data_IF_807669646981
#
_entry.id   IF_807669646981
#
_cell.length_a   1.000
_cell.length_b   1.000
_cell.length_c   1.000
_cell.angle_alpha   90.00
_cell.angle_beta   90.00
_cell.angle_gamma   90.00
#
_symmetry.space_group_name_H-M   'P 1'
#
loop_
_entity.id
_entity.type
_entity.pdbx_description
1 polymer ?
#
# COMPACT_ATOMS: atom_id res chain seq x y z
N UNK A 1 31.31 -5.72 -12.20
CA UNK A 1 30.69 -3.92 -12.46
C UNK A 1 30.21 -3.57 -10.75
N UNK A 2 30.89 -2.29 -10.41
CA UNK A 2 30.96 -1.65 -9.15
C UNK A 2 29.43 -1.26 -8.70
N UNK A 3 29.16 -1.75 -8.17
CA UNK A 3 27.61 -1.46 -7.59
C UNK A 3 27.43 0.11 -7.29
N UNK A 4 27.06 0.97 -7.70
CA UNK A 4 26.76 2.11 -7.12
C UNK A 4 26.57 2.19 -5.60
N UNK A 5 27.14 3.06 -4.63
CA UNK A 5 26.85 2.73 -3.37
C UNK A 5 25.24 3.68 -3.55
N UNK A 6 24.06 2.94 -2.77
CA UNK A 6 23.05 3.75 -2.80
C UNK A 6 22.92 5.23 -1.98
N UNK A 7 23.15 5.98 -1.99
CA UNK A 7 22.84 7.43 -1.00
C UNK A 7 21.95 7.23 0.11
N UNK A 8 21.17 5.99 -0.03
CA UNK A 8 19.80 5.75 0.92
C UNK A 8 19.97 3.75 1.42
N UNK A 9 19.17 4.25 3.11
CA UNK A 9 18.96 2.53 3.04
C UNK A 9 18.45 2.05 2.37
N UNK A 10 18.89 0.40 2.27
CA UNK A 10 18.31 -0.65 1.26
C UNK A 10 16.67 -1.36 2.14
N UNK A 11 17.18 -1.54 3.53
CA UNK A 11 15.78 -2.09 4.61
C UNK A 11 15.32 -0.70 5.09
N UNK A 12 13.97 -0.40 5.00
CA UNK A 12 13.08 0.40 5.91
C UNK A 12 11.88 -0.62 7.02
N UNK A 13 12.18 0.04 7.95
CA UNK A 13 10.83 -0.50 8.79
C UNK A 13 9.57 0.19 8.96
N UNK A 14 8.72 -0.58 8.30
CA UNK A 14 7.48 0.11 8.18
C UNK A 14 6.63 0.48 10.39
N UNK A 15 6.76 1.68 10.06
CA UNK A 15 5.67 1.94 11.71
C UNK A 15 4.45 2.11 11.55
N UNK A 16 3.85 1.34 11.91
CA UNK A 16 2.51 0.90 11.56
C UNK A 16 1.30 1.96 11.89
N UNK A 17 0.69 2.84 11.17
CA UNK A 17 -0.03 3.49 11.38
C UNK A 17 -1.78 3.39 12.09
N UNK A 18 -2.33 4.30 13.17
CA UNK A 18 -2.74 3.62 13.99
C UNK A 18 -2.59 3.02 15.40
N UNK A 19 -1.29 2.44 15.34
CA UNK A 19 -0.52 1.65 16.59
C UNK A 19 0.54 2.62 17.21
N UNK A 20 1.08 3.48 16.10
CA UNK A 20 2.35 4.11 17.07
C UNK A 20 2.45 5.22 16.72
N UNK A 21 1.86 6.05 15.26
CA UNK A 21 1.72 7.26 14.65
C UNK A 21 0.48 7.36 14.27
N UNK A 22 0.12 8.73 14.77
CA UNK A 22 -1.46 9.19 14.52
C UNK A 22 -1.58 10.41 12.93
N UNK A 23 -1.72 10.11 11.61
CA UNK A 23 -1.18 10.60 10.73
C UNK A 23 -2.35 12.41 10.95
N UNK A 24 -3.39 12.11 11.89
CA UNK A 24 -4.10 13.30 12.74
C UNK A 24 -3.29 14.32 13.60
N UNK A 25 -2.21 13.88 14.05
CA UNK A 25 -1.32 14.43 15.23
C UNK A 25 -0.08 14.59 14.09
N UNK A 26 0.32 16.27 13.56
CA UNK A 26 1.08 16.79 13.15
C UNK A 26 2.70 16.81 14.10
N UNK A 27 2.28 16.95 15.31
CA UNK A 27 3.19 17.40 16.44
C UNK A 27 3.93 16.17 16.79
N UNK A 28 3.35 14.89 16.44
CA UNK A 28 4.10 13.94 16.96
C UNK A 28 5.66 13.52 16.05
N UNK A 29 5.24 14.07 14.65
CA UNK A 29 6.55 13.99 13.96
C UNK A 29 7.73 15.09 13.91
N UNK A 30 8.44 14.58 14.70
CA UNK A 30 9.60 15.38 15.43
C UNK A 30 10.80 14.87 15.59
N UNK A 31 11.83 15.34 15.60
CA UNK A 31 13.48 14.89 15.79
C UNK A 31 13.61 13.49 16.69
N UNK A 32 12.90 13.61 17.45
CA UNK A 32 13.04 12.70 19.14
C UNK A 32 11.91 11.69 18.53
N UNK A 33 11.03 11.99 18.05
CA UNK A 33 10.41 10.57 17.44
C UNK A 33 11.10 9.56 16.38
N UNK A 34 11.36 10.35 15.89
CA UNK A 34 12.12 9.53 14.54
C UNK A 34 13.26 8.66 15.16
N UNK A 35 14.40 9.37 16.15
CA UNK A 35 15.70 9.17 16.85
C UNK A 35 15.04 7.84 17.73
N UNK A 36 13.90 7.93 18.49
CA UNK A 36 13.26 6.96 19.26
C UNK A 36 13.49 5.62 18.40
N UNK A 37 12.52 5.39 17.10
CA UNK A 37 12.44 4.56 16.72
C UNK A 37 14.12 3.35 16.33
N UNK A 38 14.78 4.84 15.60
CA UNK A 38 16.40 4.22 15.51
C UNK A 38 17.08 3.67 16.68
N UNK A 39 16.32 4.10 18.33
CA UNK A 39 16.97 3.69 18.62
C UNK A 39 16.27 2.17 19.47
N UNK A 40 15.13 2.21 19.51
CA UNK A 40 14.40 0.77 19.81
C UNK A 40 14.47 -0.62 18.86
N UNK A 41 15.11 0.10 17.75
CA UNK A 41 15.49 -0.87 16.58
C UNK A 41 16.43 -0.70 16.73
N UNK A 42 17.63 -0.55 17.26
CA UNK A 42 19.30 -0.38 17.51
C UNK A 42 20.06 -0.82 16.22
N UNK A 43 19.67 0.18 15.84
CA UNK A 43 20.41 0.55 14.24
C UNK A 43 20.88 1.41 13.27
N UNK A 44 21.65 1.35 12.98
CA UNK A 44 22.75 2.76 12.25
C UNK A 44 21.23 3.47 10.97
N UNK A 45 21.37 4.55 10.94
CA UNK A 45 20.47 5.35 10.18
C UNK A 45 20.81 5.63 8.90
N UNK A 46 22.54 4.85 8.63
CA UNK A 46 22.72 5.06 7.48
C UNK A 46 22.09 3.64 6.37
N UNK A 47 21.98 2.78 7.21
CA UNK A 47 21.51 1.12 7.02
C UNK A 47 20.15 0.95 6.95
N UNK A 48 19.36 1.84 8.01
CA UNK A 48 18.15 1.16 8.03
C UNK A 48 17.12 2.78 7.91
N UNK A 49 16.08 2.80 7.04
CA UNK A 49 15.31 3.84 6.98
C UNK A 49 13.92 3.23 7.83
N UNK A 50 13.05 4.33 7.96
CA UNK A 50 11.48 4.76 8.88
C UNK A 50 10.43 4.85 7.62
N UNK A 51 10.01 3.48 7.21
CA UNK A 51 8.68 3.93 6.44
C UNK A 51 7.20 4.00 6.87
N UNK A 52 6.23 5.24 6.53
CA UNK A 52 5.16 5.88 7.28
C UNK A 52 3.89 5.56 5.97
N UNK A 53 3.08 5.51 6.13
CA UNK A 53 1.57 4.76 4.89
C UNK A 53 0.64 6.16 5.53
N UNK A 54 0.49 6.75 5.15
CA UNK A 54 -0.41 8.13 5.01
C UNK A 54 -1.66 7.66 4.34
N UNK A 55 -2.86 7.78 4.74
CA UNK A 55 -4.18 7.10 4.11
C UNK A 55 -4.94 8.47 3.87
N UNK A 56 -4.33 8.90 2.59
CA UNK A 56 -5.12 10.28 2.21
C UNK A 56 -6.55 11.22 1.82
N UNK A 57 -7.44 9.43 2.01
CA UNK A 57 -9.12 9.73 2.23
C UNK A 57 -9.45 9.91 3.41
N UNK A 58 -8.58 9.33 4.51
CA UNK A 58 -8.80 9.34 5.63
C UNK A 58 -8.42 10.77 7.11
N UNK A 59 -9.29 11.57 6.42
CA UNK A 59 -8.96 12.85 7.08
C UNK A 59 -9.00 14.12 6.41
N UNK A 60 -9.12 15.14 7.32
CA UNK A 60 -9.24 16.63 6.77
C UNK A 60 -7.29 16.95 5.99
N UNK A 61 -7.44 17.27 4.97
CA UNK A 61 -6.62 17.65 4.06
C UNK A 61 -5.41 18.53 4.93
N UNK A 62 -5.60 19.55 5.57
CA UNK A 62 -4.77 20.24 6.21
C UNK A 62 -3.88 19.29 7.31
N UNK A 63 -4.56 18.98 7.63
CA UNK A 63 -3.90 17.47 8.93
C UNK A 63 -2.64 17.00 8.28
N UNK A 64 -3.28 15.78 7.00
CA UNK A 64 -2.52 15.17 6.36
C UNK A 64 -1.12 16.07 5.64
N UNK A 65 -1.24 16.96 5.17
CA UNK A 65 -0.11 18.21 4.96
C UNK A 65 0.39 18.48 6.20
N UNK A 66 -0.09 18.79 7.19
CA UNK A 66 0.93 19.07 8.28
C UNK A 66 1.73 18.07 9.05
N UNK A 67 1.12 16.98 8.52
CA UNK A 67 1.88 16.00 9.10
C UNK A 67 3.22 15.11 8.30
N UNK A 68 2.93 15.34 6.91
CA UNK A 68 3.64 15.41 6.15
C UNK A 68 4.93 16.59 5.92
N UNK A 69 4.43 17.30 6.55
CA UNK A 69 5.36 18.69 6.46
C UNK A 69 6.62 18.23 7.74
N UNK A 70 5.77 17.86 9.35
CA UNK A 70 6.47 17.83 10.37
C UNK A 70 7.27 16.29 9.79
N UNK A 71 6.91 15.78 9.44
CA UNK A 71 8.03 14.54 9.25
C UNK A 71 8.83 14.70 8.09
N UNK A 72 8.91 15.34 7.15
CA UNK A 72 10.00 16.11 6.34
C UNK A 72 10.96 17.25 7.13
N UNK A 73 10.55 17.72 8.12
CA UNK A 73 11.14 18.54 8.82
C UNK A 73 11.89 17.82 9.96
N UNK A 74 11.44 16.66 10.56
CA UNK A 74 12.22 16.02 11.72
C UNK A 74 13.24 15.15 10.85
N UNK A 75 13.02 14.67 9.04
CA UNK A 75 13.73 14.00 8.70
C UNK A 75 15.26 14.82 8.04
N UNK A 76 14.95 15.91 7.96
CA UNK A 76 15.98 16.80 7.58
C UNK A 76 16.91 17.33 8.73
N UNK A 77 16.07 17.33 10.13
CA UNK A 77 17.39 17.70 11.70
C UNK A 77 17.64 16.32 11.94
N UNK A 78 17.22 15.43 10.91
CA UNK A 78 18.22 13.86 12.03
C UNK A 78 19.00 13.07 10.50
N UNK A 79 18.78 13.49 9.73
CA UNK A 79 19.08 12.83 8.52
C UNK A 79 18.75 11.09 8.20
N UNK A 80 17.78 11.33 9.01
CA UNK A 80 17.31 9.86 8.96
C UNK A 80 16.37 9.90 7.64
N UNK A 81 16.43 8.89 6.54
CA UNK A 81 15.96 8.40 5.63
C UNK A 81 14.35 7.80 6.14
N UNK A 82 13.36 8.27 5.15
CA UNK A 82 12.29 8.45 5.07
C UNK A 82 11.62 7.91 4.11
N UNK A 83 10.98 6.73 4.08
CA UNK A 83 10.04 6.45 2.82
C UNK A 83 8.47 6.56 3.05
N UNK A 84 7.58 7.24 2.55
CA UNK A 84 6.08 7.51 2.55
C UNK A 84 5.68 6.95 1.92
N UNK A 85 4.98 6.05 2.00
CA UNK A 85 3.23 5.56 1.45
C UNK A 85 2.31 6.62 1.20
N UNK A 86 1.84 6.64 0.36
CA UNK A 86 0.92 7.21 0.03
C UNK A 86 -0.33 6.26 -0.52
N UNK A 87 -2.03 6.67 0.02
CA UNK A 87 -3.40 5.57 -0.24
C UNK A 87 -4.12 6.57 -0.29
N UNK A 88 -5.17 5.84 -1.22
CA UNK A 88 -6.69 7.01 -1.21
C UNK A 88 -7.54 5.83 -1.37
N UNK A 89 -6.90 4.40 -1.29
CA UNK A 89 -7.85 3.34 -1.47
C UNK A 89 -8.13 2.33 -0.21
N UNK A 90 -7.90 2.12 0.44
CA UNK A 90 -7.62 1.67 1.76
C UNK A 90 -8.85 2.32 2.57
N UNK A 91 -8.31 3.30 3.29
CA UNK A 91 -8.95 4.02 4.10
C UNK A 91 -9.17 5.38 3.41
N UNK A 92 -10.84 5.57 3.55
CA UNK A 92 -11.45 6.67 2.99
C UNK A 92 -12.73 7.28 3.52
N UNK A 93 -12.69 6.98 5.25
CA UNK A 93 -14.23 6.62 5.47
C UNK A 93 -14.40 8.41 6.20
N UNK A 94 -13.40 8.93 5.76
CA UNK A 94 -13.47 10.62 5.75
C UNK A 94 -14.66 10.87 4.87
N UNK A 95 -14.19 10.02 3.58
CA UNK A 95 -15.48 10.61 2.53
C UNK A 95 -16.63 9.99 2.28
N UNK A 96 -17.41 10.45 3.65
CA UNK A 96 -18.61 9.61 3.52
C UNK A 96 -19.93 10.08 2.98
N UNK A 97 -19.20 11.56 1.87
CA UNK A 97 -20.03 12.43 1.16
C UNK A 97 -20.09 11.44 -0.41
N UNK A 98 -18.98 10.07 -0.53
CA UNK A 98 -18.73 9.88 -1.60
C UNK A 98 -19.20 8.62 -1.43
N UNK A 99 -19.29 7.80 -0.64
CA UNK A 99 -19.69 6.67 -0.23
C UNK A 99 -21.16 5.98 0.68
N UNK A 100 -21.28 7.25 1.34
CA UNK A 100 -22.81 6.68 1.92
C UNK A 100 -24.39 6.95 1.34
N UNK A 101 -24.72 6.34 0.65
CA UNK A 101 -25.71 5.95 -0.48
C UNK A 101 -26.64 4.99 0.84
N UNK A 102 -26.34 4.52 1.69
CA UNK A 102 -27.61 3.94 2.39
C UNK A 102 -27.77 4.36 3.62
N UNK A 103 -27.57 5.21 4.21
CA UNK A 103 -27.95 5.52 5.28
C UNK A 103 -28.61 7.07 5.66
N UNK A 104 -29.81 7.47 5.32
CA UNK A 104 -30.14 8.72 5.15
C UNK A 104 -30.31 9.56 6.60
N UNK A 105 -29.79 8.60 7.45
CA UNK A 105 -29.23 9.30 8.67
C UNK A 105 -27.88 10.03 9.36
N UNK A 106 -27.06 9.40 8.17
CA UNK A 106 -26.00 9.84 8.90
C UNK A 106 -25.05 11.03 7.72
N UNK A 107 -24.30 11.65 7.68
CA UNK A 107 -23.67 12.93 7.04
C UNK A 107 -23.25 12.54 5.64
N UNK A 108 -23.09 12.60 4.53
CA UNK A 108 -22.89 12.65 3.21
C UNK A 108 -23.64 11.60 2.09
N UNK A 109 -25.00 10.99 3.01
CA UNK A 109 -26.02 10.41 2.38
C UNK A 109 -26.22 10.82 0.74
N UNK A 110 -26.34 9.93 -0.21
CA UNK A 110 -26.85 10.28 -1.33
C UNK A 110 -27.13 9.08 -2.28
N UNK A 111 -28.07 8.43 -2.78
CA UNK A 111 -28.63 7.40 -3.69
C UNK A 111 -27.61 7.33 -4.47
N UNK A 112 -26.89 8.54 -5.15
CA UNK A 112 -26.11 8.07 -6.29
C UNK A 112 -24.66 7.96 -5.76
N UNK A 113 -24.59 7.90 -4.46
CA UNK A 113 -23.06 7.33 -4.03
C UNK A 113 -22.39 5.80 -4.09
N UNK A 114 -23.91 5.24 -4.95
CA UNK A 114 -23.87 3.51 -5.12
C UNK A 114 -22.66 3.95 -6.50
N UNK A 115 -22.39 4.56 -7.40
CA UNK A 115 -21.49 4.56 -8.71
C UNK A 115 -20.14 5.25 -7.90
N UNK A 116 -20.16 5.03 -6.97
CA UNK A 116 -18.77 5.42 -6.24
C UNK A 116 -17.74 4.65 -5.23
N UNK A 117 -18.37 3.49 -5.40
CA UNK A 117 -18.09 2.27 -4.54
C UNK A 117 -18.58 0.85 -5.75
N UNK A 118 -17.69 -0.16 -5.01
CA UNK A 118 -17.59 -1.33 -5.75
C UNK A 118 -18.65 -2.01 -5.70
N UNK A 119 -19.29 -2.58 -6.71
CA UNK A 119 -20.58 -3.57 -6.58
C UNK A 119 -20.09 -5.07 -6.51
N UNK A 120 -21.17 -5.85 -6.32
CA UNK A 120 -21.16 -7.25 -6.07
C UNK A 120 -21.70 -7.81 -7.20
N UNK A 121 -22.43 -7.19 -8.27
CA UNK A 121 -23.01 -7.89 -9.50
C UNK A 121 -22.81 -6.44 -10.33
N UNK A 122 -23.87 -6.99 -12.19
CA UNK A 122 -23.60 -6.38 -12.88
C UNK A 122 -24.45 -4.63 -12.76
N UNK A 123 -25.31 -4.87 -11.98
CA UNK A 123 -26.08 -3.20 -11.70
C UNK A 123 -25.58 -2.53 -10.61
N UNK A 124 -25.99 -1.11 -10.70
CA UNK A 124 -25.52 -0.57 -9.21
C UNK A 124 -26.43 -0.45 -7.95
N UNK A 125 -27.40 -1.64 -8.05
CA UNK A 125 -28.62 -2.26 -7.23
C UNK A 125 -27.20 -3.25 -6.49
N UNK A 126 -26.19 -3.95 -7.05
CA UNK A 126 -25.66 -4.38 -6.13
C UNK A 126 -24.42 -3.81 -5.46
N UNK A 127 -24.39 -2.71 -5.18
CA UNK A 127 -23.75 -1.45 -4.39
C UNK A 127 -23.25 -1.75 -3.01
N UNK A 128 -22.22 -2.15 -2.45
CA UNK A 128 -21.96 -2.47 -1.75
C UNK A 128 -21.74 -1.38 -0.37
N UNK A 129 -22.40 -1.67 1.00
CA UNK A 129 -22.17 -0.34 1.93
C UNK A 129 -21.49 -0.59 2.87
N UNK A 130 -20.47 -2.15 3.05
CA UNK A 130 -19.46 -2.62 3.72
C UNK A 130 -18.53 -3.39 3.33
N UNK A 131 -17.40 -3.39 4.05
CA UNK A 131 -16.50 -4.47 3.54
C UNK A 131 -15.61 -5.06 4.61
N UNK A 132 -14.44 -5.85 4.51
CA UNK A 132 -13.63 -6.23 5.36
C UNK A 132 -12.65 -6.57 4.66
N UNK A 133 -11.52 -6.72 6.31
CA UNK A 133 -10.20 -6.70 5.74
C UNK A 133 -9.55 -7.37 6.75
N UNK A 134 -8.41 -8.42 6.27
CA UNK A 134 -7.95 -8.97 7.46
C UNK A 134 -6.14 -8.77 7.54
N UNK A 135 -5.75 -7.42 8.26
CA UNK A 135 -4.19 -7.80 8.40
C UNK A 135 -3.61 -8.39 9.66
N UNK A 136 -4.14 -9.55 9.80
CA UNK A 136 -3.73 -9.85 10.88
C UNK A 136 -4.68 -10.55 12.42
N UNK A 137 -5.95 -9.35 11.91
CA UNK A 137 -7.22 -9.53 12.96
C UNK A 137 -8.04 -9.12 11.45
N UNK A 138 -9.40 -9.34 11.34
CA UNK A 138 -10.53 -8.95 10.90
C UNK A 138 -11.00 -7.79 11.22
N UNK A 139 -11.56 -6.60 10.52
CA UNK A 139 -11.82 -5.26 10.48
C UNK A 139 -12.82 -5.26 9.43
N UNK A 140 -14.19 -4.70 9.94
CA UNK A 140 -15.03 -4.10 9.11
C UNK A 140 -14.60 -2.79 8.42
N UNK A 141 -15.06 -2.18 7.25
CA UNK A 141 -14.58 -0.66 7.08
C UNK A 141 -15.47 -0.56 5.96
N UNK A 142 -15.14 0.96 5.83
CA UNK A 142 -16.39 1.35 4.32
C UNK A 142 -16.41 0.49 3.18
N UNK A 143 -17.50 0.39 2.47
CA UNK A 143 -17.31 -0.22 1.07
C UNK A 143 -16.36 0.23 0.49
N UNK A 144 -15.39 -0.73 -0.44
CA UNK A 144 -14.58 -0.32 -1.36
C UNK A 144 -14.66 0.64 -2.16
N UNK A 145 -13.76 1.45 -2.39
CA UNK A 145 -14.29 2.69 -3.69
C UNK A 145 -14.15 2.01 -5.21
N UNK A 146 -15.04 2.37 -5.86
CA UNK A 146 -15.10 2.04 -7.45
C UNK A 146 -13.69 2.72 -7.94
N UNK A 147 -12.92 1.81 -8.25
CA UNK A 147 -11.28 2.36 -8.59
C UNK A 147 -11.70 3.45 -9.75
N UNK A 148 -12.54 3.36 -10.76
CA UNK A 148 -12.68 3.91 -11.35
C UNK A 148 -14.09 5.06 -11.82
N UNK A 149 -14.03 5.38 -10.37
CA UNK A 149 -15.42 6.40 -10.24
C UNK A 149 -14.42 7.59 -10.71
N UNK A 150 -15.49 8.77 -11.11
CA UNK A 150 -14.32 10.09 -11.26
C UNK A 150 -14.81 10.90 -10.42
N UNK A 151 -15.84 10.46 -9.31
CA UNK A 151 -15.98 11.50 -8.15
C UNK A 151 -14.99 11.02 -7.26
N UNK A 152 -14.62 9.77 -6.93
CA UNK A 152 -13.22 8.98 -5.93
C UNK A 152 -12.36 9.45 -6.65
N UNK A 153 -11.30 9.67 -8.15
CA UNK A 153 -10.67 9.88 -8.80
C UNK A 153 -10.31 11.50 -8.53
N UNK A 154 -11.28 12.68 -8.69
CA UNK A 154 -10.86 13.76 -8.47
C UNK A 154 -10.63 14.60 -6.86
N UNK A 155 -11.46 13.65 -5.91
CA UNK A 155 -11.37 13.54 -4.39
C UNK A 155 -9.92 13.09 -4.25
N UNK A 156 -9.24 12.51 -4.88
CA UNK A 156 -7.89 12.04 -4.58
C UNK A 156 -6.99 12.95 -5.11
N UNK A 157 -7.31 13.14 -6.83
CA UNK A 157 -6.36 13.59 -7.16
C UNK A 157 -5.94 15.45 -6.50
N UNK A 158 -7.59 16.07 -5.66
CA UNK A 158 -6.84 17.25 -5.21
C UNK A 158 -6.20 17.21 -3.61
N UNK A 159 -6.35 16.22 -3.12
CA UNK A 159 -5.75 15.51 -1.88
C UNK A 159 -4.07 15.59 -2.13
N UNK A 160 -4.03 14.44 -3.25
CA UNK A 160 -2.74 13.89 -4.18
C UNK A 160 -1.79 15.05 -3.96
N UNK A 161 -2.53 16.03 -5.11
CA UNK A 161 -1.68 17.53 -5.20
C UNK A 161 -1.18 18.53 -4.24
N UNK A 162 -2.22 18.49 -2.98
CA UNK A 162 -1.75 19.04 -1.91
C UNK A 162 -0.64 18.39 -0.80
N UNK A 163 -0.65 16.87 -0.96
CA UNK A 163 -0.05 16.29 -0.10
C UNK A 163 1.23 16.14 -0.69
N UNK A 164 1.55 15.48 -1.76
CA UNK A 164 3.04 14.67 -2.97
C UNK A 164 3.50 15.98 -3.65
N UNK A 165 2.59 16.99 -4.04
CA UNK A 165 3.68 17.98 -4.51
C UNK A 165 4.67 18.60 -3.80
N UNK A 166 4.18 18.75 -2.59
CA UNK A 166 5.03 18.98 -1.52
C UNK A 166 6.56 18.65 -1.06
N UNK A 167 5.91 17.41 -1.42
CA UNK A 167 7.04 16.07 -0.88
C UNK A 167 8.09 16.07 -2.05
N UNK A 168 7.70 16.28 -3.42
CA UNK A 168 8.11 16.45 -4.73
C UNK A 168 9.51 17.66 -4.62
N UNK A 169 8.80 18.80 -4.44
CA UNK A 169 9.85 20.42 -4.15
C UNK A 169 10.86 20.00 -2.98
N UNK A 170 10.52 19.00 -2.06
CA UNK A 170 11.73 18.64 -0.72
C UNK A 170 12.47 18.32 -1.59
N UNK A 171 12.39 16.81 -2.25
CA UNK A 171 12.94 15.68 -3.11
C UNK A 171 13.98 16.57 -3.23
N UNK A 172 13.53 17.45 -4.76
CA UNK A 172 14.68 18.08 -5.57
C UNK A 172 15.12 19.14 -5.16
N UNK A 173 14.80 19.82 -3.78
CA UNK A 173 15.80 20.76 -3.38
C UNK A 173 16.70 20.46 -2.23
N UNK A 174 16.78 19.02 -2.18
CA UNK A 174 18.43 18.36 -1.81
C UNK A 174 18.55 19.13 -0.48
N UNK A 175 17.63 18.75 0.51
CA UNK A 175 17.64 18.93 1.93
C UNK A 175 18.59 17.60 2.77
N UNK A 176 19.06 17.47 3.68
CA UNK A 176 19.88 16.55 4.25
C UNK A 176 19.06 15.53 4.15
N UNK A 177 17.75 15.13 4.65
CA UNK A 177 16.79 14.21 4.55
C UNK A 177 16.58 13.79 3.26
N UNK A 178 16.10 14.93 2.61
CA UNK A 178 15.92 13.99 0.74
C UNK A 178 16.96 13.32 0.20
N UNK A 179 18.33 13.81 0.92
CA UNK A 179 19.00 13.16 -0.30
C UNK A 179 19.20 11.50 0.30
N UNK A 180 18.64 11.39 1.13
CA UNK A 180 18.53 9.98 1.84
C UNK A 180 17.60 9.26 1.69
N UNK A 181 16.17 10.19 1.10
CA UNK A 181 14.71 9.66 0.63
C UNK A 181 14.90 9.03 -1.10
N UNK A 182 14.78 7.85 -0.76
CA UNK A 182 14.53 6.95 -2.39
C UNK A 182 13.60 7.61 -3.02
N UNK A 183 12.34 8.02 -2.70
CA UNK A 183 11.51 8.44 -3.12
C UNK A 183 9.94 8.39 -2.40
N UNK A 184 9.01 7.85 -3.19
CA UNK A 184 7.25 7.45 -2.47
C UNK A 184 6.70 6.64 -3.05
N UNK A 185 6.30 5.58 -2.04
CA UNK A 185 5.40 4.73 -2.66
C UNK A 185 3.83 5.07 -2.64
N UNK A 186 3.52 4.44 -3.94
CA UNK A 186 2.00 4.63 -4.27
C UNK A 186 1.27 3.55 -4.29
N UNK A 187 -0.68 3.69 -3.45
CA UNK A 187 -1.26 2.77 -3.24
C UNK A 187 -0.62 2.11 -1.75
N UNK A 188 -1.62 0.87 -1.35
CA UNK A 188 -1.37 0.40 -0.33
C UNK A 188 -1.35 -0.95 -0.72
N UNK A 189 -1.23 -2.15 -1.19
CA UNK A 189 -1.51 -3.03 -2.13
C UNK A 189 -2.66 -3.06 -2.61
N UNK A 190 -2.63 -2.22 -3.61
CA UNK A 190 -3.41 -2.00 -4.63
C UNK A 190 -4.08 -3.14 -5.29
N UNK A 191 -5.52 -3.41 -4.76
CA UNK A 191 -6.07 -4.94 -5.93
C UNK A 191 -7.58 -4.70 -5.03
N UNK A 192 -8.15 -5.49 -5.82
CA UNK A 192 -9.79 -5.89 -5.64
C UNK A 192 -10.15 -6.83 -4.92
N UNK A 193 -10.80 -7.23 -3.66
CA UNK A 193 -11.29 -7.96 -3.55
C UNK A 193 -10.35 -8.92 -2.40
N UNK A 194 -9.19 -8.36 -2.03
CA UNK A 194 -8.29 -9.13 -1.13
C UNK A 194 -8.75 -7.99 -0.16
N UNK A 195 -7.89 -6.51 -0.03
CA UNK A 195 -8.00 -5.67 1.16
C UNK A 195 -9.08 -4.59 1.68
N UNK A 196 -10.76 -5.24 0.64
CA UNK A 196 -11.90 -4.95 0.86
C UNK A 196 -12.64 -5.94 0.84
N UNK A 197 -12.54 -7.01 0.90
CA UNK A 197 -13.64 -8.34 0.66
C UNK A 197 -15.14 -8.05 0.95
N UNK A 198 -15.66 -8.87 0.34
CA UNK A 198 -17.35 -8.71 0.58
C UNK A 198 -17.56 -10.30 0.80
N UNK A 199 -17.90 -10.69 1.76
CA UNK A 199 -18.67 -11.89 2.63
C UNK A 199 -19.88 -12.08 1.58
N UNK A 200 -20.04 -13.32 0.78
CA UNK A 200 -21.09 -13.65 -0.51
C UNK A 200 -22.85 -13.70 0.64
N UNK A 201 -23.33 -12.65 -0.15
CA UNK A 201 -24.73 -12.52 -0.10
C UNK A 201 -24.49 -11.56 1.30
N UNK A 202 -23.69 -10.67 1.71
CA UNK A 202 -23.14 -9.79 3.04
C UNK A 202 -23.18 -8.49 2.23
N UNK A 203 -23.96 -8.04 1.17
CA UNK A 203 -23.53 -6.99 0.77
C UNK A 203 -24.70 -5.81 1.97
N UNK A 204 -24.83 -6.40 2.79
CA UNK A 204 -26.19 -5.71 3.65
C UNK A 204 -25.08 -3.99 4.36
N UNK A 205 -26.38 -3.25 4.89
CA UNK A 205 -25.86 -1.88 5.21
C UNK A 205 -24.80 -1.93 6.87
N UNK A 206 -23.70 -0.85 6.86
CA UNK A 206 -22.85 -1.13 7.66
C UNK A 206 -23.37 -1.25 9.28
N UNK A 207 -24.62 -0.81 9.17
CA UNK A 207 -25.42 -0.93 10.92
C UNK A 207 -25.28 -1.95 11.21
N UNK A 208 -25.42 -3.08 10.56
CA UNK A 208 -25.66 -4.22 11.16
C UNK A 208 -24.70 -4.92 12.46
N UNK A 209 -25.42 -5.29 13.79
CA UNK A 209 -24.25 -5.46 14.67
C UNK A 209 -23.16 -6.15 13.87
N UNK A 210 -21.73 -5.76 14.24
CA UNK A 210 -20.54 -6.29 13.78
C UNK A 210 -20.19 -7.90 14.39
N UNK A 211 -21.34 -8.38 15.59
CA UNK A 211 -20.95 -9.88 16.17
C UNK A 211 -21.54 -10.73 15.39
N UNK A 212 -21.98 -10.10 14.49
CA UNK A 212 -23.30 -10.57 13.52
C UNK A 212 -22.13 -10.93 12.19
N UNK A 213 -21.09 -10.34 12.19
CA UNK A 213 -20.11 -10.73 10.81
C UNK A 213 -19.33 -12.50 10.53
N UNK A 214 -19.23 -12.88 9.88
CA UNK A 214 -18.44 -14.12 9.44
C UNK A 214 -17.41 -13.48 9.56
N UNK A 215 -16.37 -15.07 9.86
CA UNK A 215 -15.05 -15.20 10.47
C UNK A 215 -13.85 -16.10 9.79
N UNK A 216 -14.70 -16.79 8.27
CA UNK A 216 -14.16 -17.82 7.79
C UNK A 216 -13.54 -17.17 6.63
N UNK A 217 -13.35 -16.05 6.66
CA UNK A 217 -12.02 -15.19 5.96
C UNK A 217 -12.02 -15.36 4.41
N UNK A 218 -10.61 -14.88 4.16
CA UNK A 218 -10.44 -15.14 2.86
C UNK A 218 -9.67 -17.00 2.53
N UNK A 219 -9.78 -17.23 1.83
CA UNK A 219 -9.30 -18.89 1.68
C UNK A 219 -8.41 -18.88 -0.33
N UNK A 220 -7.41 -18.52 -0.12
CA UNK A 220 -6.51 -18.07 -1.36
C UNK A 220 -7.04 -19.65 -2.37
N UNK A 221 -7.02 -20.45 -1.74
CA UNK A 221 -7.53 -21.72 -2.92
C UNK A 221 -8.82 -21.91 -3.46
N UNK A 222 -9.53 -21.26 -3.10
CA UNK A 222 -10.77 -20.84 -3.82
C UNK A 222 -10.95 -19.62 -4.70
N UNK A 223 -9.78 -19.80 -5.59
CA UNK A 223 -9.91 -18.53 -6.91
C UNK A 223 -9.50 -17.10 -6.47
N UNK A 224 -9.65 -16.74 -7.51
CA UNK A 224 -9.42 -14.78 -7.23
C UNK A 224 -9.97 -13.99 -6.18
N UNK A 225 -11.09 -14.32 -5.94
CA UNK A 225 -11.89 -13.99 -5.06
C UNK A 225 -11.50 -14.60 -3.54
N UNK A 226 -11.10 -15.61 -3.66
CA UNK A 226 -10.57 -16.43 -2.27
C UNK A 226 -11.70 -16.99 -1.49
N UNK A 227 -12.87 -17.28 -2.48
CA UNK A 227 -14.19 -17.38 -1.77
C UNK A 227 -15.17 -16.59 -1.41
N UNK A 228 -14.75 -15.17 -1.33
CA UNK A 228 -15.63 -13.71 -1.52
C UNK A 228 -16.48 -13.50 -2.59
N UNK A 229 -17.88 -12.63 -2.49
CA UNK A 229 -18.14 -12.22 -3.52
C UNK A 229 -16.74 -11.59 -4.88
N UNK A 230 -17.66 -11.85 -6.66
CA UNK A 230 -16.82 -11.06 -7.28
C UNK A 230 -17.14 -9.55 -7.17
N UNK A 231 -16.10 -9.12 -7.20
CA UNK A 231 -15.82 -7.05 -7.41
C UNK A 231 -15.17 -6.65 -8.84
N UNK A 232 -15.06 -5.82 -8.89
CA UNK A 232 -14.84 -4.61 -10.27
C UNK A 232 -15.76 -4.87 -11.24
N UNK A 233 -17.16 -4.85 -11.04
CA UNK A 233 -18.60 -4.63 -11.67
C UNK A 233 -18.38 -3.02 -12.08
N UNK A 234 -18.13 -2.39 -10.62
CA UNK A 234 -18.43 -0.75 -10.94
C UNK A 234 -17.31 -0.36 -11.11
N UNK A 235 -16.07 -0.96 -11.62
CA UNK A 235 -15.37 0.08 -12.56
C UNK A 235 -14.90 -0.44 -13.84
N UNK A 236 -15.45 -1.89 -14.08
CA UNK A 236 -15.76 -2.24 -15.69
C UNK A 236 -16.54 -1.04 -16.04
N UNK A 237 -18.29 -0.99 -15.50
CA UNK A 237 -18.94 0.12 -15.78
C UNK A 237 -18.93 1.37 -15.78
N UNK A 238 -18.18 2.06 -14.71
CA UNK A 238 -17.63 3.65 -14.90
C UNK A 238 -16.69 3.54 -16.39
N UNK A 239 -15.82 2.18 -16.45
CA UNK A 239 -14.82 2.48 -17.85
C UNK A 239 -15.34 2.50 -19.10
N UNK A 240 -17.10 2.52 -19.14
CA UNK A 240 -17.76 1.86 -20.33
C UNK A 240 -17.60 0.60 -21.05
N UNK A 241 -16.86 -0.15 -20.08
CA UNK A 241 -16.71 -1.72 -20.70
C UNK A 241 -18.05 -2.64 -20.89
N UNK A 242 -18.18 -3.17 -21.75
CA UNK A 242 -19.45 -4.58 -22.02
C UNK A 242 -19.00 -5.71 -20.63
N UNK A 243 -19.95 -5.63 -19.94
CA UNK A 243 -19.82 -6.17 -18.68
C UNK A 243 -19.94 -7.67 -19.05
N UNK A 244 -19.03 -8.59 -18.26
CA UNK A 244 -19.20 -10.18 -18.60
C UNK A 244 -20.21 -10.58 -17.93
N UNK A 245 -20.18 -12.00 -18.20
CA UNK A 245 -21.45 -12.96 -17.23
C UNK A 245 -20.83 -13.11 -15.57
N UNK A 246 -18.99 -13.10 -15.70
CA UNK A 246 -18.50 -13.33 -14.27
C UNK A 246 -17.54 -12.54 -14.05
N UNK A 247 -17.05 -11.82 -13.67
CA UNK A 247 -15.77 -11.23 -13.37
C UNK A 247 -14.96 -12.49 -13.56
N UNK A 248 -13.69 -12.06 -14.65
CA UNK A 248 -12.10 -12.95 -14.83
C UNK A 248 -11.14 -12.19 -14.25
N UNK A 249 -9.56 -12.98 -14.12
CA UNK A 249 -8.85 -12.60 -14.20
C UNK A 249 -8.30 -11.53 -15.02
N UNK A 250 -8.23 -11.39 -16.08
CA UNK A 250 -7.94 -10.22 -17.12
C UNK A 250 -9.04 -8.88 -16.94
N UNK A 251 -10.06 -9.29 -15.99
CA UNK A 251 -11.10 -7.47 -15.72
C UNK A 251 -9.89 -7.18 -14.61
N UNK A 252 -9.94 -8.03 -13.34
CA UNK A 252 -9.05 -7.42 -12.13
C UNK A 252 -7.81 -7.14 -12.80
N UNK A 253 -7.19 -7.67 -12.83
CA UNK A 253 -5.52 -7.34 -13.60
C UNK A 253 -5.75 -6.48 -14.72
N UNK A 254 -6.54 -5.43 -15.41
CA UNK A 254 -7.16 -4.23 -16.40
C UNK A 254 -7.07 -3.48 -15.17
N UNK A 255 -8.33 -3.59 -14.12
CA UNK A 255 -8.67 -2.32 -13.21
C UNK A 255 -7.87 -2.38 -12.07
N UNK A 256 -7.10 -3.16 -11.44
CA UNK A 256 -5.71 -2.99 -10.33
C UNK A 256 -4.28 -2.14 -11.22
N UNK A 257 -4.35 -2.21 -12.73
CA UNK A 257 -3.16 -1.82 -13.78
C UNK A 257 -4.03 -0.84 -13.83
N UNK A 258 -4.87 -0.16 -14.13
CA UNK A 258 -5.36 0.93 -14.51
C UNK A 258 -4.92 2.06 -13.21
N UNK A 259 -5.67 1.63 -12.57
CA UNK A 259 -5.73 1.92 -11.00
C UNK A 259 -4.44 2.68 -10.18
N UNK A 260 -2.67 1.80 -10.71
CA UNK A 260 -1.91 2.15 -10.48
C UNK A 260 -1.13 2.86 -11.62
N UNK A 261 -1.86 2.85 -12.48
CA UNK A 261 -0.91 3.63 -13.66
C UNK A 261 -1.41 5.05 -13.51
N UNK A 262 -2.44 5.29 -12.84
CA UNK A 262 -3.63 6.55 -12.33
C UNK A 262 -2.76 7.40 -11.66
N UNK A 263 -2.65 6.49 -10.35
CA UNK A 263 -1.40 7.18 -9.45
C UNK A 263 0.01 7.12 -9.85
N UNK A 264 0.41 6.36 -10.47
CA UNK A 264 1.61 7.07 -11.07
C UNK A 264 1.86 8.35 -12.14
N UNK A 265 0.77 8.45 -13.00
CA UNK A 265 0.57 9.50 -13.85
C UNK A 265 0.54 10.89 -12.95
N UNK A 266 -0.65 10.66 -11.82
CA UNK A 266 -0.95 12.09 -10.54
C UNK A 266 0.68 12.15 -10.09
N UNK A 267 1.41 11.28 -9.87
CA UNK A 267 2.65 11.42 -8.69
C UNK A 267 3.77 11.63 -9.95
N UNK A 268 4.14 11.48 -11.30
CA UNK A 268 4.74 12.19 -12.16
C UNK A 268 4.52 13.47 -12.31
N UNK A 269 2.59 13.91 -12.04
CA UNK A 269 2.73 15.40 -12.35
C UNK A 269 2.87 16.47 -11.48
N UNK A 270 3.30 15.78 -10.08
CA UNK A 270 3.61 16.44 -8.56
C UNK A 270 5.13 16.75 -8.88
N UNK A 271 6.04 16.15 -10.23
CA UNK A 271 7.14 16.69 -10.52
C UNK A 271 8.16 15.39 -10.05
N UNK A 272 8.09 13.75 -9.63
CA UNK A 272 9.02 12.81 -9.12
C UNK A 272 9.03 12.64 -10.71
N UNK A 273 10.39 12.47 -10.52
CA UNK A 273 11.15 11.31 -11.10
C UNK A 273 10.32 10.00 -11.48
N UNK A 274 10.55 9.13 -12.63
CA UNK A 274 10.24 7.64 -12.67
C UNK A 274 11.65 6.45 -11.56
N UNK A 275 12.18 6.53 -11.45
CA UNK A 275 12.81 6.31 -10.07
C UNK A 275 12.73 6.99 -8.99
N UNK A 276 11.97 7.58 -8.62
CA UNK A 276 11.33 7.68 -7.37
C UNK A 276 9.78 7.57 -6.82
N UNK A 277 9.04 7.17 -8.02
CA UNK A 277 8.05 6.24 -8.04
C UNK A 277 7.81 5.06 -7.47
N UNK A 278 7.73 4.13 -6.33
CA UNK A 278 7.47 2.34 -6.14
C UNK A 278 6.18 2.51 -6.07
N UNK A 279 5.54 1.88 -7.24
CA UNK A 279 4.07 1.15 -6.53
C UNK A 279 4.44 0.00 -5.75
N UNK A 280 2.54 -0.23 -4.97
CA UNK A 280 2.30 -1.19 -4.08
C UNK A 280 1.46 -1.80 -5.11
N UNK A 281 1.52 -2.91 -5.59
CA UNK A 281 0.48 -3.62 -5.75
C UNK A 281 -0.07 -4.69 -4.91
N UNK A 282 -1.02 -5.33 -4.18
CA UNK A 282 -1.37 -6.17 -4.08
C UNK A 282 -2.71 -7.42 -4.64
N UNK A 283 -2.63 -8.98 -3.93
CA UNK A 283 -3.66 -9.60 -4.44
C UNK A 283 -2.50 -10.87 -5.24
N UNK A 284 -1.03 -11.11 -4.84
CA UNK A 284 -0.39 -11.81 -5.49
C UNK A 284 -0.01 -12.92 -4.23
N UNK A 285 -0.94 -14.52 -3.83
CA UNK A 285 -0.54 -15.00 -3.14
C UNK A 285 -0.17 -16.46 -3.82
N UNK A 286 0.27 -17.55 -2.91
CA UNK A 286 -0.14 -18.81 -3.30
C UNK A 286 -1.47 -19.48 -2.81
N UNK A 287 -2.07 -20.14 -3.78
CA UNK A 287 -0.96 -20.88 -5.26
C UNK A 287 -1.24 -19.22 -6.62
N UNK A 288 -0.21 -19.24 -6.66
CA UNK A 288 -0.02 -17.73 -7.61
C UNK A 288 -0.71 -17.88 -9.19
N UNK A 289 -1.25 -18.73 -9.07
CA UNK A 289 -1.80 -19.37 -10.81
C UNK A 289 -3.55 -18.76 -10.54
N UNK A 290 -4.04 -19.35 -9.39
CA UNK A 290 -5.10 -18.31 -9.11
C UNK A 290 -5.26 -16.71 -8.84
N UNK A 291 -4.17 -15.98 -8.74
CA UNK A 291 -4.35 -14.98 -8.56
C UNK A 291 -4.14 -13.83 -9.65
N UNK A 292 -4.20 -12.79 -9.53
CA UNK A 292 -3.35 -11.43 -10.44
C UNK A 292 -1.62 -11.54 -10.89
N UNK A 293 -1.54 -11.35 -11.49
CA UNK A 293 0.27 -11.77 -11.97
C UNK A 293 0.87 -10.42 -11.51
N UNK A 294 2.11 -10.35 -11.05
CA UNK A 294 3.07 -9.50 -10.79
C UNK A 294 2.48 -8.13 -11.59
N UNK A 295 2.60 -8.21 -13.07
CA UNK A 295 2.80 -7.31 -13.83
C UNK A 295 1.52 -6.42 -13.86
N UNK A 296 0.57 -6.44 -13.06
CA UNK A 296 -0.04 -5.21 -12.75
C UNK A 296 0.48 -4.13 -12.16
N UNK A 297 1.20 -4.49 -10.76
CA UNK A 297 2.87 -3.24 -10.75
C UNK A 297 3.28 -2.79 -11.47
N UNK A 298 3.37 -3.24 -12.95
CA UNK A 298 4.12 -2.90 -13.50
C UNK A 298 4.15 -1.68 -14.51
N UNK A 299 3.73 -0.33 -13.91
CA UNK A 299 3.55 0.87 -14.55
C UNK A 299 4.23 1.85 -14.95
N UNK A 300 4.48 2.25 -16.23
CA UNK A 300 5.04 2.93 -17.14
C UNK A 300 5.55 4.30 -16.11
N UNK A 301 6.64 4.97 -16.09
CA UNK A 301 7.02 5.55 -14.77
C UNK A 301 7.12 5.60 -13.89
N UNK A 302 7.40 4.38 -13.47
CA UNK A 302 7.29 4.11 -12.04
C UNK A 302 8.54 2.10 -11.77
N UNK A 303 8.81 2.16 -10.78
CA UNK A 303 9.80 1.28 -10.16
C UNK A 303 8.47 -0.27 -9.78
N UNK A 304 8.04 -1.33 -10.30
CA UNK A 304 7.31 -2.03 -9.52
C UNK A 304 7.63 -2.35 -8.15
N UNK A 305 6.12 -2.64 -7.16
CA UNK A 305 6.64 -2.98 -6.15
C UNK A 305 5.74 -3.97 -5.38
N UNK A 306 5.94 -5.12 -4.30
CA UNK A 306 5.05 -6.07 -4.05
C UNK A 306 5.38 -6.13 -2.79
N UNK A 307 4.11 -7.51 -2.48
CA UNK A 307 4.06 -7.67 -1.06
C UNK A 307 4.95 -9.28 -1.07
N UNK A 308 5.74 -9.36 -0.21
CA UNK A 308 6.83 -10.74 -0.45
C UNK A 308 6.08 -11.46 1.63
N UNK A 309 4.78 -12.31 1.78
CA UNK A 309 5.05 -12.85 2.69
C UNK A 309 5.11 -13.94 3.15
N UNK A 310 6.69 -14.95 3.56
CA UNK A 310 6.76 -15.51 3.92
C UNK A 310 7.37 -16.26 2.78
N UNK A 311 7.58 -15.91 1.62
CA UNK A 311 7.89 -16.20 0.35
C UNK A 311 9.04 -15.74 -0.77
N UNK A 312 10.12 -16.24 -0.74
CA UNK A 312 11.43 -15.82 -1.41
C UNK A 312 10.72 -15.44 -2.84
N UNK A 313 12.19 -14.40 -3.78
CA UNK A 313 11.46 -14.11 -5.07
C UNK A 313 11.40 -15.17 -6.21
N UNK A 314 12.18 -16.09 -5.61
CA UNK A 314 12.21 -17.15 -6.64
C UNK A 314 11.39 -18.43 -6.33
N UNK A 315 10.19 -18.33 -5.76
CA UNK A 315 9.09 -19.24 -5.46
C UNK A 315 7.71 -18.56 -5.45
N UNK A 316 7.72 -16.81 -5.61
CA UNK A 316 6.80 -15.82 -5.43
C UNK A 316 6.31 -15.65 -7.03
N UNK A 317 5.86 -16.84 -8.07
CA UNK A 317 5.44 -17.09 -9.42
C UNK A 317 5.82 -16.65 -10.28
N UNK A 318 5.29 -15.74 -10.97
CA UNK A 318 5.89 -14.83 -12.24
C UNK A 318 6.81 -13.51 -11.48
N UNK A 319 7.30 -13.72 -10.37
CA UNK A 319 7.56 -12.34 -10.01
C UNK A 319 8.97 -11.84 -11.11
N UNK A 320 9.68 -12.75 -11.09
CA UNK A 320 11.54 -12.57 -11.34
C UNK A 320 11.86 -12.65 -12.97
N UNK A 321 9.88 -13.10 -13.72
CA UNK A 321 9.79 -13.05 -15.27
C UNK A 321 9.18 -11.39 -15.50
N UNK A 322 7.95 -10.62 -14.24
CA UNK A 322 7.98 -9.64 -14.35
C UNK A 322 9.03 -8.73 -14.19
N UNK A 323 10.02 -8.90 -13.01
CA UNK A 323 11.54 -8.23 -12.76
C UNK A 323 12.14 -7.80 -14.28
N UNK A 324 12.48 -8.80 -14.80
CA UNK A 324 13.11 -8.70 -15.71
C UNK A 324 12.93 -8.08 -17.39
N UNK A 325 11.52 -7.98 -17.05
CA UNK A 325 10.76 -6.77 -17.99
C UNK A 325 10.65 -5.21 -17.83
N UNK A 326 11.30 -5.21 -16.44
CA UNK A 326 11.58 -3.97 -15.98
C UNK A 326 12.86 -2.92 -16.53
N UNK A 327 12.83 -1.98 -16.74
CA UNK A 327 14.34 -1.16 -17.03
C UNK A 327 15.38 -1.11 -15.61
N UNK A 328 16.34 -2.08 -15.83
CA UNK A 328 17.32 -2.16 -14.98
C UNK A 328 16.98 -3.78 -14.21
N UNK A 329 16.06 -4.49 -14.58
CA UNK A 329 15.67 -5.15 -13.76
C UNK A 329 14.73 -4.63 -11.94
N UNK A 330 14.83 -2.91 -12.54
CA UNK A 330 14.28 -2.46 -10.84
C UNK A 330 13.44 -2.88 -10.27
N UNK A 331 13.27 -2.84 -9.15
CA UNK A 331 11.94 -3.42 -8.41
C UNK A 331 11.94 -3.01 -7.00
N UNK A 332 11.23 -3.09 -5.77
CA UNK A 332 10.94 -3.20 -5.03
C UNK A 332 10.34 -4.13 -4.09
N UNK A 333 10.53 -4.12 -2.67
CA UNK A 333 9.67 -4.99 -1.76
C UNK A 333 9.00 -4.18 -1.15
N UNK A 334 7.86 -3.26 -1.38
CA UNK A 334 6.81 -2.72 -0.82
C UNK A 334 6.71 -2.98 0.64
N UNK A 335 6.28 -4.06 0.67
CA UNK A 335 6.03 -4.99 1.83
C UNK A 335 6.72 -6.09 2.36
N UNK A 336 7.27 -6.79 3.56
CA UNK A 336 8.30 -7.81 3.64
C UNK A 336 7.58 -8.50 4.92
N UNK A 337 7.63 -10.09 4.75
CA UNK A 337 8.01 -10.30 6.32
C UNK A 337 8.58 -11.93 5.77
N UNK A 338 9.02 -12.60 6.72
CA UNK A 338 9.38 -13.58 6.70
C UNK A 338 9.40 -14.52 8.04
N UNK A 339 9.01 -15.98 7.96
CA UNK A 339 8.22 -16.45 9.61
C UNK A 339 10.07 -17.64 9.48
N UNK A 340 10.65 -17.45 9.21
CA UNK A 340 12.21 -17.88 9.60
C UNK A 340 12.40 -18.13 10.50
N UNK A 341 12.94 -19.07 11.25
CA UNK A 341 12.82 -19.88 12.21
C UNK A 341 13.87 -19.23 13.26
N UNK A 342 15.09 -18.90 12.94
CA UNK A 342 16.46 -18.17 13.07
C UNK A 342 16.85 -17.40 12.82
N UNK A 343 17.13 -16.14 13.85
CA UNK A 343 17.96 -14.83 13.27
C UNK A 343 18.69 -15.08 11.66
N UNK A 344 19.48 -15.85 11.70
CA UNK A 344 20.34 -16.08 10.59
C UNK A 344 19.47 -16.32 9.29
N UNK A 345 18.65 -17.81 9.56
CA UNK A 345 17.87 -17.61 8.47
C UNK A 345 16.67 -16.05 7.63
N UNK A 346 16.64 -15.71 8.56
CA UNK A 346 15.67 -14.30 8.51
C UNK A 346 16.85 -13.05 7.52
N UNK A 347 17.70 -13.28 7.97
CA UNK A 347 18.92 -12.46 7.68
C UNK A 347 19.01 -12.73 6.31
N UNK A 348 19.11 -14.23 5.93
CA UNK A 348 19.53 -14.49 4.82
C UNK A 348 18.13 -14.49 4.21
N UNK A 349 17.09 -14.36 4.42
CA UNK A 349 15.90 -14.56 3.78
C UNK A 349 15.77 -12.22 2.72
N UNK A 350 16.09 -11.77 4.02
CA UNK A 350 16.63 -10.23 3.40
C UNK A 350 17.40 -10.04 2.78
N UNK A 351 18.63 -11.26 2.41
CA UNK A 351 19.95 -10.48 1.71
C UNK A 351 19.69 -11.24 0.44
N UNK A 352 18.98 -12.65 0.57
CA UNK A 352 18.63 -12.84 -0.58
C UNK A 352 17.59 -12.40 -1.56
N UNK A 353 16.72 -11.68 -1.18
CA UNK A 353 15.67 -10.77 -1.56
C UNK A 353 16.03 -9.71 -2.16
N UNK A 354 17.40 -9.05 -1.21
CA UNK A 354 17.86 -7.85 -2.18
C UNK A 354 18.79 -7.97 -3.02
N UNK A 355 19.48 -9.30 -3.37
CA UNK A 355 20.07 -9.44 -4.53
C UNK A 355 19.41 -9.95 -5.69
N UNK A 356 18.03 -10.14 -5.62
CA UNK A 356 17.21 -10.56 -6.50
C UNK A 356 16.95 -9.36 -7.13
N UNK A 357 17.83 -9.51 -9.05
CA UNK A 357 17.49 -8.48 -10.11
C UNK A 357 17.90 -6.72 -9.17
N UNK A 358 17.57 -5.89 -9.60
CA UNK A 358 18.06 -4.50 -8.71
C UNK A 358 16.87 -4.29 -7.87
N UNK A 359 16.90 -5.17 -6.82
CA UNK A 359 15.94 -5.08 -5.49
C UNK A 359 16.07 -3.14 -5.17
N UNK A 360 15.64 -2.10 -5.20
CA UNK A 360 15.70 -0.83 -4.53
C UNK A 360 16.16 -0.95 -2.66
N UNK A 361 14.79 -1.45 -2.18
CA UNK A 361 15.17 -1.35 -0.91
C UNK A 361 13.84 -2.82 -0.89
N UNK A 362 13.67 -2.80 0.28
CA UNK A 362 12.74 -3.94 1.04
C UNK A 362 12.15 -2.97 2.47
N UNK A 363 10.81 -2.84 2.60
CA UNK A 363 9.89 -2.29 3.86
C UNK A 363 9.26 -3.38 4.23
N UNK A 364 10.23 -3.83 5.58
CA UNK A 364 9.55 -4.88 6.05
C UNK A 364 8.60 -3.99 7.48
N UNK A 365 7.32 -5.52 7.36
CA UNK A 365 6.08 -5.05 8.00
C UNK A 365 6.38 -5.15 9.31
N UNK A 366 5.39 -3.48 9.85
CA UNK A 366 5.33 -3.49 11.42
C UNK A 366 7.05 -3.40 11.93
N UNK A 367 7.21 -2.15 12.57
CA UNK A 367 8.89 -1.93 12.78
C UNK A 367 8.37 -2.59 14.67
N UNK A 368 7.25 -2.47 15.12
CA UNK A 368 6.73 -2.87 15.97
C UNK A 368 7.34 -4.45 16.51
N UNK A 369 7.30 -5.47 15.44
CA UNK A 369 7.23 -6.76 15.24
C UNK A 369 8.78 -6.62 15.60
N UNK A 370 9.42 -6.16 14.45
CA UNK A 370 10.87 -6.08 14.73
C UNK A 370 12.14 -5.83 16.02
N UNK A 371 10.77 -4.94 16.65
CA UNK A 371 11.61 -4.50 17.53
C UNK A 371 11.00 -5.87 18.99
N UNK A 372 9.92 -6.13 18.97
CA UNK A 372 9.66 -7.05 19.91
C UNK A 372 10.06 -8.51 19.52
N UNK A 373 10.17 -9.07 18.25
CA UNK A 373 10.33 -10.45 18.48
C UNK A 373 11.79 -10.29 17.94
N UNK A 374 12.22 -11.24 19.20
CA UNK A 374 14.02 -11.59 19.42
C UNK A 374 14.48 -11.96 17.80
N UNK A 375 13.63 -12.89 17.18
CA UNK A 375 14.58 -13.30 15.95
C UNK A 375 14.87 -12.32 14.93
N UNK A 376 13.87 -11.17 14.75
CA UNK A 376 13.83 -10.01 13.89
C UNK A 376 14.73 -9.14 14.27
N UNK A 377 14.82 -9.10 16.07
CA UNK A 377 15.46 -8.27 16.48
C UNK A 377 16.92 -8.12 16.30
N UNK A 378 17.34 -9.34 16.07
CA UNK A 378 18.75 -10.39 15.99
C UNK A 378 19.15 -10.29 14.81
N UNK A 379 17.70 -10.89 13.70
CA UNK A 379 18.05 -10.49 12.30
C UNK A 379 18.51 -9.45 11.77
N UNK A 380 18.00 -8.00 12.23
CA UNK A 380 18.43 -6.89 12.08
C UNK A 380 19.67 -6.59 12.05
N UNK A 381 20.55 -6.93 13.37
CA UNK A 381 21.67 -7.05 14.00
C UNK A 381 22.60 -7.18 12.97
N UNK A 382 22.11 -8.63 12.19
CA UNK A 382 23.42 -9.33 11.31
C UNK A 382 22.78 -8.67 9.79
N UNK A 383 22.14 -8.01 9.46
CA UNK A 383 21.78 -7.63 8.43
C UNK A 383 23.20 -6.05 7.94
N UNK A 384 22.59 -5.42 9.23
CA UNK A 384 23.24 -4.61 9.63
C UNK A 384 25.67 -4.68 9.22
N UNK A 385 25.61 -6.06 9.47
CA UNK A 385 27.33 -6.23 8.67
C UNK A 385 27.39 -6.47 7.75
N UNK A 386 26.45 -7.14 6.86
CA UNK A 386 26.16 -7.25 5.44
C UNK A 386 25.50 -5.76 4.42
N UNK A 387 24.60 -5.49 4.79
CA UNK A 387 24.62 -3.56 3.94
C UNK A 387 25.60 -2.60 4.52
#
# INVERSE_FOLDING_TARGET
>A
MTRSVSNHPRFYANVAPGVDFDQHNPEQFNAEYLRGWMNKLDADQRKVGLSFVFSLLNGPPASLRAACEKLRLAADQTGISILPTFDVQNWWDYRRDLWNWFDPGQPGFNPDNRDNVEWTGPSRDNAVSVSWRNWGSQIRVAPPPNLRSRSFRAAAETVWMDVVRPWAKWLHNGSPGAHVCPGVKIGWEASIGVNAFIYPGMAHPITQTVALDRHDGLDHRKGLFSGCAEQGWAALHSAGKTLPTRIALPDVEWIVGDYLSWLTRMTASCGLDAKQIFTHAGGQYAPYALHTSHSVGRCKGSTPGFSLYNTLPKKAGDLLAVISKSPDNAWCVAEWMSFAATPEAWADDVMTTLLAGNCRFIAAYNAQDLVQNVIYKRGVKLILGQL
#
